data_IF_955418787274
#
_entry.id   IF_955418787274
#
_cell.length_a   1.000
_cell.length_b   1.000
_cell.length_c   1.000
_cell.angle_alpha   90.00
_cell.angle_beta   90.00
_cell.angle_gamma   90.00
#
_symmetry.space_group_name_H-M   'P 1'
#
loop_
_entity.id
_entity.type
_entity.pdbx_description
1 polymer ?
#
# COMPACT_ATOMS: atom_id res chain seq x y z
N UNK A 1 -38.36 27.20 13.32
CA UNK A 1 -37.46 26.28 13.22
C UNK A 1 -35.85 26.18 13.88
N UNK A 2 -35.76 25.70 15.39
CA UNK A 2 -34.77 26.11 15.70
C UNK A 2 -33.71 25.33 14.50
N UNK A 3 -32.87 26.36 14.41
CA UNK A 3 -31.59 25.85 13.70
C UNK A 3 -30.93 24.77 14.82
N UNK A 4 -30.80 24.72 16.00
CA UNK A 4 -30.03 23.94 16.89
C UNK A 4 -30.24 22.46 16.54
N UNK A 5 -31.20 22.04 16.17
CA UNK A 5 -31.59 20.54 15.95
C UNK A 5 -30.46 20.16 14.69
N UNK A 6 -30.61 20.79 13.42
CA UNK A 6 -29.91 20.23 12.48
C UNK A 6 -28.16 20.03 12.59
N UNK A 7 -27.85 21.13 13.47
CA UNK A 7 -26.25 20.93 14.00
C UNK A 7 -26.19 20.33 14.88
N UNK A 8 -26.86 19.72 16.00
CA UNK A 8 -27.02 18.35 16.86
C UNK A 8 -26.94 17.35 16.05
N UNK A 9 -27.65 17.47 15.05
CA UNK A 9 -27.51 15.76 14.47
C UNK A 9 -26.32 15.85 13.51
N UNK A 10 -25.72 16.69 12.83
CA UNK A 10 -24.37 17.18 12.23
C UNK A 10 -23.25 16.70 13.29
N UNK A 11 -23.18 17.39 14.48
CA UNK A 11 -22.16 17.06 15.63
C UNK A 11 -22.41 15.15 16.08
N UNK A 12 -23.38 14.62 16.51
CA UNK A 12 -23.73 13.56 16.50
C UNK A 12 -22.72 12.67 15.10
N UNK A 13 -23.46 13.11 13.98
CA UNK A 13 -22.66 11.95 12.52
C UNK A 13 -21.98 12.27 12.75
N UNK A 14 -20.68 13.65 12.90
CA UNK A 14 -19.57 13.78 12.77
C UNK A 14 -18.46 12.99 14.00
N UNK A 15 -19.08 13.30 15.59
CA UNK A 15 -18.56 11.99 16.61
C UNK A 15 -18.49 10.62 16.03
N UNK A 16 -19.30 10.79 15.64
CA UNK A 16 -19.84 9.12 15.27
C UNK A 16 -18.39 8.61 14.40
N UNK A 17 -18.78 9.36 13.34
CA UNK A 17 -17.55 9.22 12.43
C UNK A 17 -16.19 9.19 12.64
N UNK A 18 -15.76 10.09 13.90
CA UNK A 18 -14.82 9.89 14.45
C UNK A 18 -14.70 8.86 14.87
N UNK A 19 -15.31 7.99 16.10
CA UNK A 19 -15.07 7.43 16.76
C UNK A 19 -15.07 5.99 16.13
N UNK A 20 -15.55 5.75 14.64
CA UNK A 20 -15.40 4.73 13.96
C UNK A 20 -14.01 4.54 13.31
N UNK A 21 -13.67 5.51 13.08
CA UNK A 21 -12.45 5.73 12.51
C UNK A 21 -11.03 5.59 14.10
N UNK A 22 -11.56 6.02 14.56
CA UNK A 22 -10.96 5.90 16.10
C UNK A 22 -11.04 4.00 16.33
N UNK A 23 -11.98 3.58 16.47
CA UNK A 23 -11.95 1.89 16.24
C UNK A 23 -11.68 1.56 15.44
N UNK A 24 -11.80 2.07 14.16
CA UNK A 24 -11.19 1.36 13.11
C UNK A 24 -9.31 1.25 13.31
N UNK A 25 -8.50 2.29 13.66
CA UNK A 25 -7.17 2.53 13.76
C UNK A 25 -6.49 1.76 15.43
N UNK A 26 -7.57 1.66 16.26
CA UNK A 26 -6.89 1.25 17.33
C UNK A 26 -7.69 0.10 18.04
N UNK A 27 -8.26 -0.40 17.16
CA UNK A 27 -8.50 -2.37 17.59
C UNK A 27 -7.79 -2.97 16.73
N UNK A 28 -6.98 -3.63 17.30
CA UNK A 28 -5.90 -4.33 15.97
C UNK A 28 -6.61 -6.15 15.33
N UNK A 29 -6.09 -5.61 14.53
CA UNK A 29 -6.61 -6.86 13.44
C UNK A 29 -4.94 -7.82 12.94
N UNK A 30 -5.03 -9.01 13.31
CA UNK A 30 -6.03 -9.89 14.74
C UNK A 30 -5.86 -9.62 15.48
N UNK A 31 -6.93 -9.91 16.41
CA UNK A 31 -7.02 -9.37 17.72
C UNK A 31 -6.13 -9.60 18.75
N UNK A 32 -5.61 -10.80 18.30
CA UNK A 32 -4.66 -11.82 19.51
C UNK A 32 -3.27 -11.77 18.34
N UNK A 33 -1.93 -11.52 18.50
CA UNK A 33 -0.66 -11.29 17.72
C UNK A 33 -0.73 -12.68 17.18
N UNK A 34 -0.45 -13.43 15.97
CA UNK A 34 -0.16 -14.66 15.51
C UNK A 34 1.51 -14.77 16.04
N UNK A 35 1.97 -15.48 17.15
CA UNK A 35 2.94 -16.26 17.17
C UNK A 35 4.34 -15.50 16.34
N UNK A 36 4.91 -15.01 16.71
CA UNK A 36 5.92 -14.91 15.30
C UNK A 36 6.42 -15.92 15.73
N UNK A 37 6.28 -16.92 14.33
CA UNK A 37 6.92 -18.15 14.27
C UNK A 37 8.14 -18.06 13.95
N UNK A 38 8.64 -18.71 15.48
CA UNK A 38 10.43 -18.42 15.24
C UNK A 38 11.00 -17.28 15.22
N UNK A 39 11.03 -16.00 15.85
CA UNK A 39 12.03 -14.99 16.02
C UNK A 39 13.51 -15.84 16.77
N UNK A 40 13.37 -17.23 17.37
CA UNK A 40 14.54 -18.36 17.19
C UNK A 40 14.74 -19.33 16.34
N UNK A 41 16.01 -18.93 14.82
CA UNK A 41 16.67 -20.03 14.43
C UNK A 41 16.19 -19.94 12.94
N UNK A 42 15.38 -18.97 11.98
CA UNK A 42 14.65 -18.52 10.91
C UNK A 42 15.52 -17.70 10.23
N UNK A 43 15.33 -17.51 8.95
CA UNK A 43 15.43 -16.70 8.04
C UNK A 43 14.61 -15.21 7.80
N UNK A 44 15.25 -14.42 8.34
CA UNK A 44 14.22 -13.07 8.34
C UNK A 44 14.23 -12.12 7.15
N UNK A 45 13.34 -11.73 6.29
CA UNK A 45 13.31 -10.70 5.58
C UNK A 45 12.96 -9.32 5.82
N UNK A 46 13.51 -8.36 5.74
CA UNK A 46 13.44 -6.90 5.76
C UNK A 46 12.58 -6.71 4.73
N UNK A 47 11.31 -5.81 5.12
CA UNK A 47 10.52 -4.87 4.22
C UNK A 47 10.45 -3.59 4.92
N UNK A 48 10.03 -2.55 3.84
CA UNK A 48 9.92 -1.42 4.20
C UNK A 48 7.98 -1.06 4.01
N UNK A 49 8.17 0.01 4.97
CA UNK A 49 6.27 0.43 4.27
C UNK A 49 7.25 2.28 3.94
N UNK A 50 7.02 2.42 2.41
CA UNK A 50 7.29 3.63 2.91
C UNK A 50 6.02 5.10 2.18
N UNK A 51 6.01 5.89 3.15
CA UNK A 51 4.99 6.53 3.29
C UNK A 51 5.26 8.24 2.50
N UNK A 52 4.05 9.23 2.37
CA UNK A 52 3.96 10.60 2.02
C UNK A 52 2.78 10.89 2.64
N UNK A 53 2.61 12.27 2.44
CA UNK A 53 1.23 12.82 3.21
C UNK A 53 -0.10 12.00 2.96
N UNK A 54 -0.57 11.44 2.02
CA UNK A 54 -1.33 11.11 1.36
C UNK A 54 -1.73 9.19 0.70
N UNK A 55 -0.11 8.79 0.96
CA UNK A 55 -0.17 7.51 0.20
C UNK A 55 0.88 6.85 0.96
N UNK A 56 0.79 5.31 0.37
CA UNK A 56 1.82 4.43 1.73
C UNK A 56 2.25 2.74 0.54
N UNK A 57 3.59 2.35 0.19
CA UNK A 57 3.89 1.65 -0.47
C UNK A 57 4.33 0.64 0.25
N UNK A 58 4.48 -0.41 -0.20
CA UNK A 58 6.03 -1.53 0.26
C UNK A 58 6.63 -1.64 -0.78
N UNK A 59 7.96 -2.11 0.04
CA UNK A 59 9.38 -1.83 -0.82
C UNK A 59 9.43 -3.30 0.31
N UNK A 60 10.12 -4.00 -0.91
CA UNK A 60 10.57 -5.80 -0.93
C UNK A 60 12.01 -5.16 -1.56
N UNK A 61 13.05 -6.71 -0.82
CA UNK A 61 14.10 -6.54 -1.79
C UNK A 61 14.22 -6.97 -2.72
N UNK A 62 15.13 -6.68 -3.84
CA UNK A 62 15.93 -7.35 -5.26
C UNK A 62 16.36 -8.53 -4.79
N UNK A 63 15.96 -9.35 -5.41
CA UNK A 63 16.62 -11.02 -4.59
C UNK A 63 16.40 -11.80 -6.07
N UNK A 64 17.08 -12.39 -6.34
CA UNK A 64 16.77 -13.56 -7.18
C UNK A 64 15.32 -14.41 -7.43
N UNK A 65 14.75 -14.93 -5.91
CA UNK A 65 13.53 -14.91 -5.50
C UNK A 65 12.29 -13.98 -6.13
N UNK A 66 12.30 -12.61 -5.53
CA UNK A 66 11.34 -11.64 -6.02
C UNK A 66 12.06 -11.39 -7.83
N UNK A 67 12.46 -11.48 -7.86
CA UNK A 67 12.75 -11.31 -9.66
C UNK A 67 12.45 -12.76 -10.64
N UNK A 68 12.32 -13.78 -10.37
CA UNK A 68 11.92 -14.68 -10.44
C UNK A 68 10.52 -14.92 -10.34
N UNK A 69 9.78 -14.38 -8.74
CA UNK A 69 8.22 -14.37 -8.87
C UNK A 69 7.81 -13.16 -9.59
N UNK A 70 8.33 -12.18 -10.13
CA UNK A 70 8.09 -10.91 -10.80
C UNK A 70 8.79 -10.91 -12.03
N UNK A 71 8.63 -11.78 -12.91
CA UNK A 71 9.19 -11.50 -14.31
C UNK A 71 9.11 -10.66 -15.00
N UNK A 72 7.81 -10.24 -15.19
CA UNK A 72 7.11 -9.36 -16.27
C UNK A 72 7.42 -7.78 -15.54
N UNK A 73 8.29 -7.71 -14.46
CA UNK A 73 8.41 -6.40 -14.45
C UNK A 73 10.11 -5.97 -15.12
N UNK A 74 10.95 -6.67 -15.64
CA UNK A 74 11.99 -6.78 -15.86
C UNK A 74 11.84 -6.90 -17.68
N UNK A 75 10.65 -7.45 -17.90
CA UNK A 75 9.99 -7.79 -19.30
C UNK A 75 9.09 -6.17 -19.76
N UNK A 76 8.70 -5.48 -18.44
CA UNK A 76 8.33 -4.24 -18.90
C UNK A 76 9.20 -3.13 -19.75
N UNK A 77 10.54 -3.41 -19.03
CA UNK A 77 12.16 -2.51 -19.33
C UNK A 77 11.89 -1.71 -17.81
N UNK A 78 11.71 -2.10 -17.19
CA UNK A 78 12.02 -1.91 -15.66
C UNK A 78 13.54 -2.05 -15.38
N UNK A 79 14.58 -1.43 -15.03
CA UNK A 79 15.83 -2.01 -14.45
C UNK A 79 16.16 -2.54 -13.42
N UNK A 80 15.42 -3.82 -12.70
CA UNK A 80 15.05 -4.37 -11.85
C UNK A 80 16.32 -5.07 -11.67
N UNK A 81 17.19 -5.68 -12.63
CA UNK A 81 18.06 -6.42 -13.11
C UNK A 81 19.57 -5.28 -12.53
N UNK A 82 19.60 -3.92 -12.84
CA UNK A 82 20.62 -3.05 -12.36
C UNK A 82 21.40 -3.27 -11.17
N UNK A 83 22.54 -3.16 -11.37
CA UNK A 83 23.48 -3.90 -9.95
C UNK A 83 23.24 -2.68 -9.05
N UNK A 84 22.67 -1.72 -9.24
CA UNK A 84 22.33 -1.02 -7.74
C UNK A 84 21.00 -0.70 -7.60
N UNK A 85 20.15 -1.93 -7.91
CA UNK A 85 18.91 -2.34 -7.66
C UNK A 85 18.52 -2.90 -6.66
N UNK A 86 18.21 -2.37 -6.08
CA UNK A 86 18.19 -2.82 -3.90
C UNK A 86 16.52 -3.22 -3.37
N UNK A 87 15.60 -2.39 -4.08
CA UNK A 87 14.19 -2.52 -3.69
C UNK A 87 13.00 -2.26 -5.06
N UNK A 88 12.46 -3.50 -4.75
CA UNK A 88 11.51 -3.13 -5.49
C UNK A 88 9.56 -2.35 -4.22
N UNK A 89 9.12 -1.21 -5.30
CA UNK A 89 8.57 -0.67 -4.18
C UNK A 89 7.15 -1.30 -5.13
N UNK A 90 6.19 -1.39 -4.44
CA UNK A 90 4.79 -1.78 -4.49
C UNK A 90 3.77 -0.52 -4.15
N UNK A 91 3.20 -0.15 -5.21
CA UNK A 91 1.68 0.68 -4.71
C UNK A 91 0.49 0.00 -5.49
N UNK A 92 -0.82 0.40 -4.47
CA UNK A 92 -2.29 0.06 -5.38
C UNK A 92 -2.83 1.45 -5.06
N UNK A 93 -3.96 1.57 -5.98
CA UNK A 93 -4.99 2.87 -6.30
C UNK A 93 -5.23 2.74 -7.13
N UNK A 94 -6.09 3.78 -7.15
CA UNK A 94 -7.07 4.13 -8.02
C UNK A 94 -6.27 4.50 -9.57
N UNK A 95 -7.20 4.09 -10.92
CA UNK A 95 -6.17 3.70 -11.77
C UNK A 95 -6.28 5.74 -12.58
N UNK A 96 -7.53 6.69 -12.14
CA UNK A 96 -7.55 7.39 -12.66
C UNK A 96 -6.74 8.97 -11.89
N UNK A 97 -6.67 8.22 -10.78
CA UNK A 97 -5.62 8.70 -9.30
C UNK A 97 -4.47 9.10 -9.61
N UNK A 98 -3.71 7.93 -9.89
CA UNK A 98 -2.18 7.69 -10.12
C UNK A 98 -2.08 8.06 -11.91
N UNK A 99 -2.81 7.68 -12.80
CA UNK A 99 -2.14 7.77 -13.88
C UNK A 99 -2.55 9.27 -14.39
N UNK A 100 -3.44 10.33 -14.08
CA UNK A 100 -3.96 11.11 -14.68
C UNK A 100 -3.72 12.80 -13.79
N UNK A 101 -3.06 12.01 -12.54
CA UNK A 101 -2.42 13.52 -11.65
C UNK A 101 -0.99 12.71 -11.54
N UNK A 102 -0.30 13.13 -12.63
CA UNK A 102 1.15 12.55 -12.51
C UNK A 102 2.17 13.68 -11.63
N UNK A 103 1.80 14.77 -11.36
CA UNK A 103 2.34 15.86 -10.65
C UNK A 103 1.35 16.05 -9.51
N UNK A 104 1.85 16.04 -7.96
CA UNK A 104 0.79 16.53 -6.88
C UNK A 104 0.90 18.16 -7.11
N UNK A 105 1.39 18.74 -7.49
CA UNK A 105 0.93 20.30 -7.70
C UNK A 105 -0.40 20.66 -8.49
N UNK A 106 -0.13 19.24 -9.04
CA UNK A 106 -1.48 19.26 -9.87
C UNK A 106 -3.07 18.50 -10.16
N UNK A 107 -3.04 18.71 -8.02
CA UNK A 107 -4.38 18.52 -7.64
C UNK A 107 -5.01 19.45 -7.40
N UNK A 108 -5.74 19.38 -8.46
CA UNK A 108 -6.75 20.22 -8.65
C UNK A 108 -8.11 19.59 -7.65
N UNK A 109 -9.63 20.37 -7.15
CA UNK A 109 -10.23 19.47 -6.34
C UNK A 109 -11.06 18.67 -6.70
N UNK A 110 -10.85 18.26 -8.78
CA UNK A 110 -11.78 17.36 -9.15
C UNK A 110 -10.87 16.24 -8.94
N UNK A 111 -9.99 15.70 -9.13
CA UNK A 111 -9.29 14.40 -9.17
C UNK A 111 -10.03 13.98 -7.36
N UNK A 112 -9.90 14.51 -6.58
CA UNK A 112 -10.14 14.33 -4.99
C UNK A 112 -11.02 13.65 -4.76
N UNK A 113 -12.49 14.48 -5.58
CA UNK A 113 -13.92 13.77 -6.26
C UNK A 113 -14.03 12.68 -6.39
N UNK A 114 -12.96 12.29 -7.58
CA UNK A 114 -13.20 11.23 -8.29
C UNK A 114 -12.31 9.96 -7.28
N UNK A 115 -11.31 10.24 -6.90
CA UNK A 115 -10.97 9.19 -5.94
C UNK A 115 -11.71 8.76 -4.49
N UNK A 116 -12.42 9.69 -4.30
CA UNK A 116 -13.68 9.06 -3.28
C UNK A 116 -14.79 8.02 -3.97
N UNK A 117 -14.88 8.34 -5.58
CA UNK A 117 -15.76 7.57 -5.87
C UNK A 117 -15.22 6.14 -6.40
N UNK A 118 -15.95 5.34 -7.14
CA UNK A 118 -15.65 3.78 -7.40
C UNK A 118 -14.67 4.00 -8.51
N UNK A 119 -13.61 3.26 -8.18
CA UNK A 119 -12.87 3.68 -9.73
C UNK A 119 -12.19 2.28 -9.66
N UNK A 120 -11.59 2.13 -10.87
CA UNK A 120 -10.46 0.45 -11.28
C UNK A 120 -9.41 1.12 -10.66
N UNK A 121 -8.31 -0.38 -10.61
CA UNK A 121 -7.16 -0.08 -9.85
C UNK A 121 -6.29 -0.44 -10.66
N UNK A 122 -5.03 -0.11 -10.34
CA UNK A 122 -3.56 -0.16 -10.71
C UNK A 122 -2.75 -0.06 -9.53
N UNK A 123 -1.43 -1.27 -10.05
CA UNK A 123 -0.24 -1.61 -9.10
C UNK A 123 0.74 -0.72 -10.06
N UNK A 124 1.04 0.34 -9.25
CA UNK A 124 2.39 0.75 -8.83
C UNK A 124 3.76 0.23 -9.44
N UNK A 125 4.60 -0.31 -10.13
CA UNK A 125 5.63 -0.54 -9.28
C UNK A 125 6.80 -0.09 -10.14
N UNK A 126 7.86 0.25 -8.65
CA UNK A 126 9.06 1.11 -8.99
C UNK A 126 10.15 0.13 -8.30
N UNK A 127 11.67 0.44 -9.03
CA UNK A 127 12.60 -0.25 -8.89
C UNK A 127 13.87 1.19 -7.55
N UNK A 128 14.16 1.18 -6.90
CA UNK A 128 14.89 1.91 -6.14
C UNK A 128 16.29 1.25 -5.95
N UNK A 129 17.56 1.91 -5.81
CA UNK A 129 18.44 2.07 -4.79
C UNK A 129 18.66 1.72 -3.73
N UNK A 130 19.85 2.05 -3.09
CA UNK A 130 19.63 2.07 -1.63
C UNK A 130 18.46 3.18 -1.02
N UNK A 131 18.15 2.99 -0.03
CA UNK A 131 16.86 3.91 1.09
C UNK A 131 17.79 3.95 2.05
N UNK A 132 18.02 5.45 2.42
CA UNK A 132 18.40 5.64 3.37
C UNK A 132 17.97 5.86 5.19
N UNK A 133 17.90 5.13 5.73
CA UNK A 133 17.09 5.19 7.22
C UNK A 133 17.96 5.53 8.22
N UNK A 134 17.41 5.90 9.81
CA UNK A 134 16.14 5.72 9.56
C UNK A 134 15.74 7.16 8.96
N UNK A 135 14.48 7.36 8.52
CA UNK A 135 13.55 8.80 8.07
C UNK A 135 12.02 8.22 8.32
N UNK A 136 11.61 9.39 8.82
CA UNK A 136 9.63 9.66 9.37
C UNK A 136 9.12 9.48 8.56
N UNK A 137 8.99 9.14 7.54
CA UNK A 137 8.29 8.45 6.55
C UNK A 137 8.30 7.02 5.85
N UNK A 138 9.39 6.38 6.42
CA UNK A 138 9.92 4.94 6.12
C UNK A 138 10.03 4.40 7.58
N UNK A 139 8.92 3.43 7.58
CA UNK A 139 9.18 1.91 8.71
C UNK A 139 9.81 0.46 8.12
N UNK A 140 10.51 0.54 8.97
CA UNK A 140 11.25 -1.16 8.54
C UNK A 140 10.65 -2.26 9.61
N UNK A 141 10.45 -3.17 8.90
CA UNK A 141 9.74 -4.33 9.78
C UNK A 141 10.63 -5.88 8.95
N UNK A 142 11.06 -6.39 9.98
CA UNK A 142 11.49 -8.00 10.16
C UNK A 142 10.54 -8.45 9.72
N UNK A 143 9.98 -9.57 9.20
CA UNK A 143 9.34 -10.66 9.13
C UNK A 143 9.80 -12.29 8.59
N UNK A 144 9.02 -13.22 9.20
CA UNK A 144 9.59 -14.60 8.96
C UNK A 144 9.27 -14.84 7.46
N UNK A 145 10.33 -15.90 7.13
CA UNK A 145 10.08 -16.46 5.54
C UNK A 145 8.75 -17.05 4.90
N UNK A 146 7.66 -17.45 6.16
CA UNK A 146 6.04 -18.05 5.56
C UNK A 146 5.75 -16.56 5.49
N UNK A 147 5.73 -15.41 6.75
CA UNK A 147 5.03 -14.28 6.08
C UNK A 147 5.39 -13.62 4.76
N UNK A 148 7.08 -13.71 4.66
CA UNK A 148 7.43 -12.82 3.47
C UNK A 148 6.85 -14.04 1.95
N UNK A 149 6.70 -14.76 2.42
CA UNK A 149 5.99 -16.05 1.07
C UNK A 149 4.22 -15.39 0.88
N UNK A 150 3.89 -15.52 2.16
CA UNK A 150 2.35 -14.73 1.92
C UNK A 150 2.27 -13.24 1.30
N UNK A 151 2.98 -12.18 1.25
CA UNK A 151 3.23 -10.91 1.19
C UNK A 151 3.70 -11.15 -0.23
N UNK A 152 4.64 -11.63 -1.05
CA UNK A 152 4.80 -11.83 -2.47
C UNK A 152 3.99 -12.15 -3.19
N UNK A 153 2.74 -13.26 -2.37
CA UNK A 153 1.75 -13.82 -2.98
C UNK A 153 0.82 -13.07 -3.02
N UNK A 154 0.66 -12.16 -1.57
CA UNK A 154 -0.58 -11.01 -2.08
C UNK A 154 -0.34 -10.55 -2.88
N UNK A 155 0.93 -9.51 -3.36
CA UNK A 155 1.37 -8.39 -3.69
C UNK A 155 1.22 -9.16 -5.30
N UNK A 156 1.64 -10.06 -5.91
CA UNK A 156 1.54 -10.92 -6.93
C UNK A 156 -0.26 -10.80 -7.36
N UNK A 157 -0.96 -11.35 -6.31
CA UNK A 157 -2.66 -11.71 -6.57
C UNK A 157 -3.23 -10.26 -7.16
N UNK A 158 -2.47 -9.38 -6.68
CA UNK A 158 -3.15 -7.71 -7.24
C UNK A 158 -2.99 -7.48 -8.82
N UNK A 159 -1.86 -7.87 -9.24
CA UNK A 159 -1.96 -7.69 -11.02
C UNK A 159 -3.04 -8.68 -11.82
N UNK A 160 -3.40 -8.01 -12.61
CA UNK A 160 -4.96 -8.21 -13.29
C UNK A 160 -3.66 -8.72 -14.10
N UNK A 161 -4.32 -9.85 -15.16
CA UNK A 161 -3.84 -11.18 -16.28
C UNK A 161 -4.48 -9.93 -17.46
N UNK A 162 -4.13 -9.89 -18.33
CA UNK A 162 -4.55 -9.67 -19.67
C UNK A 162 -4.46 -10.64 -20.71
N UNK A 163 -4.98 -11.02 -21.41
CA UNK A 163 -4.98 -12.05 -22.70
C UNK A 163 -3.69 -13.39 -21.90
N UNK A 164 -4.20 -13.70 -20.80
CA UNK A 164 -2.55 -14.62 -20.36
C UNK A 164 -1.69 -13.93 -19.44
N UNK A 165 -1.60 -13.14 -19.75
CA UNK A 165 -0.16 -12.12 -19.11
C UNK A 165 -0.40 -10.97 -18.42
N UNK A 166 0.65 -11.08 -17.32
CA UNK A 166 0.69 -9.54 -16.62
C UNK A 166 1.32 -8.26 -17.43
N UNK A 167 0.98 -7.48 -18.13
CA UNK A 167 1.24 -6.25 -18.68
C UNK A 167 1.36 -5.09 -17.98
N UNK A 168 2.19 -4.47 -18.35
CA UNK A 168 2.51 -2.80 -18.33
C UNK A 168 1.76 -2.21 -18.94
N UNK A 169 0.92 -0.98 -18.62
CA UNK A 169 0.04 -0.31 -19.07
C UNK A 169 0.97 0.69 -19.88
N UNK A 170 0.23 0.35 -21.15
CA UNK A 170 1.51 1.93 -22.21
C UNK A 170 1.41 3.04 -21.63
N UNK A 171 2.67 3.92 -22.25
CA UNK A 171 2.62 5.47 -21.85
C UNK A 171 2.34 5.60 -20.49
N UNK A 172 2.31 4.56 -19.38
CA UNK A 172 2.22 4.88 -17.92
C UNK A 172 3.30 4.59 -16.58
N UNK A 173 3.72 5.86 -16.74
CA UNK A 173 4.90 6.02 -15.41
C UNK A 173 5.33 7.20 -15.32
N UNK A 174 5.67 7.47 -13.55
CA UNK A 174 6.39 8.76 -13.57
C UNK A 174 7.47 8.81 -13.70
N UNK A 175 8.24 8.05 -14.35
CA UNK A 175 9.88 8.31 -14.99
C UNK A 175 10.08 6.34 -15.38
N UNK A 176 11.96 6.53 -15.82
CA UNK A 176 12.00 5.24 -16.37
C UNK A 176 12.03 3.88 -16.03
N UNK A 177 12.19 4.17 -14.48
CA UNK A 177 12.69 2.88 -13.40
C UNK A 177 10.95 2.42 -13.03
N UNK A 178 9.74 3.14 -13.53
CA UNK A 178 8.06 2.58 -13.05
C UNK A 178 7.55 2.23 -14.04
N UNK A 179 6.61 1.17 -13.73
CA UNK A 179 5.83 0.92 -14.28
C UNK A 179 4.55 0.92 -13.48
N UNK A 180 2.82 1.11 -14.58
CA UNK A 180 1.78 0.93 -13.89
C UNK A 180 1.49 -0.32 -14.48
N UNK A 181 0.40 -1.38 -13.22
CA UNK A 181 -0.26 -2.59 -14.02
C UNK A 181 -1.80 -2.41 -14.08
N UNK A 182 -2.53 -3.35 -14.92
CA UNK A 182 -4.16 -3.33 -14.15
C UNK A 182 -3.91 -3.79 -13.60
N UNK A 183 -4.56 -3.66 -12.01
CA UNK A 183 -5.01 -4.35 -11.15
C UNK A 183 -6.53 -5.04 -10.59
N UNK A 184 -6.42 -6.24 -10.21
CA UNK A 184 -7.63 -7.00 -9.82
C UNK A 184 -8.37 -5.98 -8.46
N UNK A 185 -9.62 -6.08 -8.58
CA UNK A 185 -10.54 -4.71 -7.45
C UNK A 185 -10.86 -3.82 -7.72
N UNK A 186 -11.49 -2.82 -7.24
CA UNK A 186 -11.67 -1.29 -7.27
C UNK A 186 -11.43 -0.79 -6.14
N UNK A 187 -10.86 0.66 -6.56
CA UNK A 187 -10.52 1.41 -5.70
C UNK A 187 -11.70 2.43 -5.25
N UNK A 188 -11.88 2.88 -3.99
CA UNK A 188 -12.41 3.81 -3.66
C UNK A 188 -11.91 4.52 -2.27
N UNK A 189 -12.62 5.59 -2.04
CA UNK A 189 -12.30 6.20 -0.60
C UNK A 189 -11.94 5.40 0.67
N UNK A 190 -12.67 4.47 1.01
CA UNK A 190 -12.66 3.19 1.87
C UNK A 190 -11.97 2.18 1.75
N UNK A 191 -11.68 1.79 0.56
CA UNK A 191 -10.31 0.58 0.00
C UNK A 191 -9.46 1.58 -0.58
N UNK A 192 -8.56 2.05 -0.21
CA UNK A 192 -7.21 2.81 -1.00
C UNK A 192 -6.02 2.05 -0.56
N UNK A 193 -5.29 2.82 -1.16
CA UNK A 193 -3.56 2.63 -1.14
C UNK A 193 -3.38 2.05 0.94
N UNK A 194 -3.52 3.10 1.65
CA UNK A 194 -3.49 3.00 2.95
C UNK A 194 -3.74 1.49 3.62
N UNK A 195 -5.26 1.00 3.06
CA UNK A 195 -6.05 -0.22 3.29
C UNK A 195 -5.01 -1.46 2.64
N UNK A 196 -4.78 -1.19 1.63
CA UNK A 196 -4.72 -2.50 0.58
C UNK A 196 -2.93 -2.29 1.52
N UNK A 197 -2.23 -1.49 1.37
CA UNK A 197 -0.56 -1.32 2.47
C UNK A 197 -1.18 -2.09 3.90
N UNK A 198 -2.05 -1.79 4.87
CA UNK A 198 -2.37 -2.80 5.98
C UNK A 198 -2.63 -3.94 5.99
N UNK A 199 -3.39 -4.55 4.88
CA UNK A 199 -3.56 -5.80 4.56
C UNK A 199 -3.05 -6.70 3.94
N UNK A 200 -1.65 -6.16 3.26
CA UNK A 200 -0.53 -6.67 3.04
C UNK A 200 0.40 -7.28 4.16
N UNK A 201 0.52 -5.81 5.41
CA UNK A 201 1.51 -6.31 6.29
C UNK A 201 0.70 -6.86 7.16
N UNK A 202 -0.44 -7.39 6.97
CA UNK A 202 -1.35 -8.43 7.59
C UNK A 202 -1.39 -9.86 7.70
N UNK A 203 -1.14 -10.08 6.14
CA UNK A 203 -0.51 -11.02 5.19
C UNK A 203 0.53 -11.69 5.23
N UNK A 204 1.36 -10.60 5.86
CA UNK A 204 2.93 -10.85 6.17
C UNK A 204 2.82 -11.27 7.62
N UNK A 205 1.92 -10.99 8.27
CA UNK A 205 1.90 -11.59 9.90
C UNK A 205 2.20 -9.99 10.70
N UNK A 206 1.94 -9.66 10.12
CA UNK A 206 2.27 -7.77 10.75
C UNK A 206 0.42 -7.50 11.52
N UNK A 207 0.65 -6.66 12.24
CA UNK A 207 -0.73 -6.51 13.42
C UNK A 207 -1.18 -4.88 12.60
N UNK A 208 -2.39 -4.60 12.56
CA UNK A 208 -2.96 -3.12 11.75
C UNK A 208 -3.84 -3.11 12.97
N UNK A 209 -4.76 -1.78 12.48
CA UNK A 209 -5.89 -1.62 12.95
C UNK A 209 -7.01 -1.78 11.87
N UNK A 210 -8.15 -2.41 11.97
CA UNK A 210 -8.95 -3.08 10.96
C UNK A 210 -9.23 -1.82 10.21
N UNK A 211 -9.36 -0.59 10.34
CA UNK A 211 -9.25 0.34 9.21
C UNK A 211 -8.51 1.35 9.16
N UNK A 212 -7.66 1.54 8.26
CA UNK A 212 -5.96 2.74 8.23
C UNK A 212 -6.32 3.40 7.39
N UNK A 213 -7.80 4.76 6.43
CA UNK A 213 -7.63 5.16 5.53
C UNK A 213 -6.50 6.38 5.24
N UNK A 214 -5.59 6.83 6.14
CA UNK A 214 -4.94 7.72 6.37
C UNK A 214 -3.41 7.10 6.77
N UNK A 215 -2.47 7.75 5.57
CA UNK A 215 -0.92 6.98 6.17
C UNK A 215 -0.61 7.72 7.81
N UNK A 216 -0.69 9.04 8.23
CA UNK A 216 -0.53 8.57 9.57
C UNK A 216 -1.23 7.93 10.84
N UNK A 217 -2.69 7.48 10.21
CA UNK A 217 -3.09 6.13 10.64
C UNK A 217 -2.51 4.85 11.15
N UNK A 218 -2.30 4.90 9.66
CA UNK A 218 -1.76 3.61 9.84
C UNK A 218 -0.10 3.66 10.52
N UNK A 219 0.54 4.37 9.77
CA UNK A 219 1.96 4.33 11.35
C UNK A 219 1.69 4.54 12.18
N UNK A 220 0.60 5.09 12.67
CA UNK A 220 0.33 5.37 14.19
C UNK A 220 0.03 3.93 14.72
N UNK A 221 -1.12 3.06 14.21
CA UNK A 221 -1.47 1.77 14.15
C UNK A 221 0.18 0.84 14.13
N UNK A 222 0.59 0.81 13.33
CA UNK A 222 2.04 0.00 13.13
C UNK A 222 2.80 0.25 14.62
N UNK A 223 3.16 1.27 14.49
CA UNK A 223 3.87 1.35 15.75
C UNK A 223 3.21 0.87 17.38
N UNK A 224 2.29 0.86 17.23
CA UNK A 224 1.62 0.43 18.53
C UNK A 224 1.64 -1.36 18.77
N UNK A 225 1.13 -2.15 17.38
CA UNK A 225 1.44 -3.29 17.48
C UNK A 225 2.25 -3.88 16.99
N UNK A 226 3.56 -3.48 16.46
CA UNK A 226 4.63 -4.45 15.94
C UNK A 226 6.06 -3.71 16.59
#
# INVERSE_FOLDING_TARGET
>A
MSWRRPLRWLAAVLLTAILCVAAGTFVPRPLWPVAKAGTAVGETHRILVLSNPIHTDIAIPVTAETLARFPFLSESGMPVAHPDARWLIFGWGGRAFYIETPAWSDLKPVPLFKGLTLDRSVVHADVAGEIIEPADHIASFEIGAEGYQRLLSFIEANFATVDGRIAAIPDAGYGENDRFFEANGWFSALRGCNTWTAKALREAGLQTGWWNPLPVLLSVSLRLYN
#
